data_IF_911045624846
#
_entry.id   IF_911045624846
#
_cell.length_a   1.000
_cell.length_b   1.000
_cell.length_c   1.000
_cell.angle_alpha   90.00
_cell.angle_beta   90.00
_cell.angle_gamma   90.00
#
_symmetry.space_group_name_H-M   'P 1'
#
loop_
_entity.id
_entity.type
_entity.pdbx_description
1 polymer ?
#
# COMPACT_ATOMS: atom_id res chain seq x y z
N UNK A 1 -11.38 46.67 2.33
CA UNK A 1 -12.37 46.16 2.11
C UNK A 1 -13.32 46.66 0.66
N UNK A 2 -13.66 45.77 -0.47
CA UNK A 2 -13.35 44.18 0.07
C UNK A 2 -12.33 43.66 -0.67
N UNK A 3 -12.53 42.50 -1.34
CA UNK A 3 -12.93 41.08 -1.29
C UNK A 3 -11.37 40.08 -1.97
N UNK A 4 -11.59 38.65 -1.72
CA UNK A 4 -11.88 38.10 -1.68
C UNK A 4 -11.90 36.71 -1.13
N UNK A 5 -12.40 36.27 -0.35
CA UNK A 5 -11.95 34.57 0.23
C UNK A 5 -11.74 33.67 -1.05
N UNK A 6 -10.27 33.40 -1.04
CA UNK A 6 -9.56 32.67 -1.45
C UNK A 6 -8.83 31.45 -1.35
N UNK A 7 -9.34 31.01 -0.29
CA UNK A 7 -8.80 29.78 0.03
C UNK A 7 -9.61 28.30 -0.85
N UNK A 8 -8.44 27.71 -1.27
CA UNK A 8 -9.19 26.36 -2.28
C UNK A 8 -9.70 25.60 -0.65
N UNK A 9 -10.79 24.98 -1.06
CA UNK A 9 -10.72 23.53 -0.09
C UNK A 9 -9.76 22.92 -0.72
N UNK A 10 -8.76 22.48 0.58
CA UNK A 10 -7.85 21.33 0.53
C UNK A 10 -8.28 20.26 -0.17
N UNK A 11 -7.64 19.53 -1.12
CA UNK A 11 -8.44 18.10 -1.89
C UNK A 11 -8.20 17.42 -0.97
N UNK A 12 -9.32 16.74 -0.18
CA UNK A 12 -9.13 15.92 0.56
C UNK A 12 -8.91 14.21 0.27
N UNK A 13 -8.35 14.28 -1.09
CA UNK A 13 -7.75 12.80 -1.83
C UNK A 13 -6.55 13.15 -1.70
N UNK A 14 -5.98 11.94 -1.43
CA UNK A 14 -4.40 11.34 -1.62
C UNK A 14 -4.35 10.27 -2.45
N UNK A 15 -3.59 10.11 -2.94
CA UNK A 15 -2.93 8.97 -3.99
C UNK A 15 -2.09 8.23 -2.70
N UNK A 16 -1.98 6.87 -2.87
CA UNK A 16 -1.50 5.98 -1.56
C UNK A 16 -0.74 4.92 -2.96
N UNK A 17 0.61 5.10 -3.09
CA UNK A 17 1.13 3.60 -3.88
C UNK A 17 1.78 2.46 -2.93
N UNK A 18 0.66 1.65 -2.86
CA UNK A 18 0.56 0.47 -2.26
C UNK A 18 1.55 -0.69 -3.07
N UNK A 19 2.66 -1.37 -2.32
CA UNK A 19 3.04 -2.33 -2.89
C UNK A 19 3.75 -3.63 -2.20
N UNK A 20 3.96 -4.79 -2.67
CA UNK A 20 3.91 -5.91 -2.19
C UNK A 20 4.16 -6.68 -3.34
N UNK A 21 5.33 -7.46 -3.48
CA UNK A 21 6.04 -8.33 -4.11
C UNK A 21 6.77 -6.96 -5.22
N UNK A 22 6.74 -7.68 -6.42
CA UNK A 22 7.24 -6.62 -7.74
C UNK A 22 5.67 -5.44 -8.00
N UNK A 23 4.84 -5.80 -7.41
CA UNK A 23 3.78 -5.36 -7.29
C UNK A 23 3.55 -3.58 -7.15
N UNK A 24 2.50 -2.65 -7.83
CA UNK A 24 2.44 -1.31 -7.05
C UNK A 24 1.24 -0.96 -7.96
N UNK A 25 0.22 -0.34 -6.60
CA UNK A 25 -0.66 -0.42 -7.21
C UNK A 25 -1.16 1.01 -6.19
N UNK A 26 -1.90 1.68 -7.21
CA UNK A 26 -2.13 3.41 -7.11
C UNK A 26 -3.82 3.54 -6.67
N UNK A 27 -4.09 3.88 -4.92
CA UNK A 27 -5.47 3.51 -4.56
C UNK A 27 -5.67 5.21 -4.03
N UNK A 28 -6.74 6.04 -4.57
CA UNK A 28 -6.72 7.06 -4.26
C UNK A 28 -8.20 6.83 -3.08
N UNK A 29 -7.70 7.26 -1.79
CA UNK A 29 -8.44 7.39 -0.64
C UNK A 29 -8.79 8.76 -0.06
N UNK A 30 -9.64 8.71 0.38
CA UNK A 30 -9.94 10.35 0.88
C UNK A 30 -9.15 10.13 2.59
N UNK A 31 -9.05 11.47 3.01
CA UNK A 31 -8.11 11.79 4.26
C UNK A 31 -9.33 11.43 5.14
N UNK A 32 -10.37 11.01 5.47
CA UNK A 32 -11.62 10.75 6.67
C UNK A 32 -11.79 9.67 5.96
N UNK A 33 -11.27 8.68 5.54
CA UNK A 33 -11.25 7.13 5.11
C UNK A 33 -10.55 6.60 6.13
N UNK A 34 -11.13 5.43 7.22
CA UNK A 34 -10.54 4.60 7.76
C UNK A 34 -9.90 3.75 7.39
N UNK A 35 -8.40 2.93 7.50
CA UNK A 35 -7.75 1.63 7.48
C UNK A 35 -8.97 0.99 6.88
N UNK A 36 -9.72 0.48 8.08
CA UNK A 36 -11.23 -0.65 7.07
C UNK A 36 -11.33 -0.53 5.88
N UNK A 37 -11.44 0.88 5.15
CA UNK A 37 -12.18 1.12 3.95
C UNK A 37 -10.95 1.10 2.71
N UNK A 38 -9.56 1.41 3.35
CA UNK A 38 -8.63 1.04 2.61
C UNK A 38 -8.22 -0.04 2.34
N UNK A 39 -8.13 -1.17 3.27
CA UNK A 39 -8.27 -2.22 3.11
C UNK A 39 -9.62 -2.93 2.78
N UNK A 40 -10.36 -2.62 2.99
CA UNK A 40 -11.39 -3.69 1.86
C UNK A 40 -11.72 -2.87 -0.15
N UNK A 41 -11.23 -2.15 0.00
CA UNK A 41 -10.73 -1.15 -1.43
C UNK A 41 -9.77 -1.99 -1.99
N UNK A 42 -8.38 -2.14 -1.71
CA UNK A 42 -7.48 -3.03 -1.71
C UNK A 42 -7.80 -4.46 -1.95
N UNK A 43 -8.15 -5.06 -1.02
CA UNK A 43 -8.82 -6.86 -1.24
C UNK A 43 -9.64 -6.81 -2.54
N UNK A 44 -10.53 -5.71 -3.21
CA UNK A 44 -11.69 -5.94 -4.02
C UNK A 44 -10.34 -5.88 -5.11
N UNK A 45 -9.86 -4.88 -5.41
CA UNK A 45 -8.48 -4.60 -6.52
C UNK A 45 -7.80 -5.92 -6.35
N UNK A 46 -7.22 -6.56 -5.01
CA UNK A 46 -6.49 -7.61 -5.32
C UNK A 46 -7.38 -8.78 -5.83
N UNK A 47 -8.44 -9.06 -5.66
CA UNK A 47 -9.24 -10.20 -6.45
C UNK A 47 -9.64 -9.58 -8.00
N UNK A 48 -9.70 -8.65 -8.28
CA UNK A 48 -10.55 -8.32 -9.78
C UNK A 48 -9.20 -8.01 -10.37
N UNK A 49 -8.44 -7.99 -10.21
CA UNK A 49 -6.64 -7.65 -10.97
C UNK A 49 -5.81 -8.90 -10.72
N UNK A 50 -6.03 -9.51 -9.35
CA UNK A 50 -4.77 -10.29 -9.52
C UNK A 50 -5.46 -12.04 -9.14
N UNK A 51 -6.27 -12.58 -9.97
CA UNK A 51 -7.17 -13.78 -9.20
C UNK A 51 -6.31 -14.76 -9.37
N UNK A 52 -5.45 -14.80 -9.90
CA UNK A 52 -4.20 -16.10 -9.69
C UNK A 52 -3.29 -15.34 -8.43
N UNK A 53 -3.13 -14.69 -7.73
CA UNK A 53 -2.36 -14.37 -6.74
C UNK A 53 -1.20 -13.08 -7.04
N UNK A 54 -0.54 -12.95 -6.46
CA UNK A 54 0.76 -11.76 -6.66
C UNK A 54 2.00 -12.48 -7.05
N UNK A 55 3.10 -11.71 -7.62
CA UNK A 55 4.48 -11.52 -7.65
C UNK A 55 5.47 -10.91 -7.03
N UNK A 56 6.57 -12.34 -6.80
CA UNK A 56 7.68 -11.67 -5.78
C UNK A 56 8.83 -11.53 -6.79
N UNK A 57 9.48 -12.14 -7.55
CA UNK A 57 10.08 -11.95 -8.94
C UNK A 57 9.47 -11.78 -10.29
N UNK A 58 10.44 -10.99 -10.88
CA UNK A 58 10.30 -11.44 -12.41
C UNK A 58 9.96 -13.38 -12.46
N UNK A 59 9.76 -13.49 -13.17
CA UNK A 59 9.69 -14.96 -13.78
C UNK A 59 9.24 -16.52 -12.54
N UNK A 60 9.00 -15.55 -11.42
CA UNK A 60 8.28 -15.96 -10.68
C UNK A 60 6.82 -16.89 -10.55
N UNK A 61 6.45 -17.79 -10.14
CA UNK A 61 4.83 -18.25 -9.77
C UNK A 61 4.23 -17.24 -8.84
N UNK A 62 3.25 -17.39 -9.39
CA UNK A 62 1.68 -16.31 -8.83
C UNK A 62 1.67 -16.88 -7.56
N UNK A 63 1.84 -16.01 -5.64
CA UNK A 63 1.31 -16.49 -4.68
C UNK A 63 0.35 -16.30 -4.89
N UNK A 64 -0.90 -17.28 -4.45
CA UNK A 64 -2.47 -16.84 -4.23
C UNK A 64 -2.69 -15.81 -2.90
N UNK A 65 -3.87 -14.90 -3.12
CA UNK A 65 -4.10 -14.54 -2.12
C UNK A 65 -4.91 -15.40 -1.54
N UNK A 66 -4.93 -15.24 -0.15
CA UNK A 66 -5.07 -15.87 1.22
C UNK A 66 -6.39 -16.08 0.74
N UNK A 67 -6.91 -17.50 1.41
CA UNK A 67 -8.70 -17.54 1.01
C UNK A 67 -8.96 -17.60 2.98
N UNK A 68 -10.39 -16.51 2.90
CA UNK A 68 -11.34 -16.41 4.02
C UNK A 68 -11.37 -14.89 5.09
N UNK A 69 -11.02 -15.09 5.86
CA UNK A 69 -10.89 -13.54 6.67
C UNK A 69 -8.88 -13.34 6.65
N UNK A 70 -9.18 -12.21 6.17
CA UNK A 70 -7.84 -11.26 6.21
C UNK A 70 -7.46 -10.29 6.43
N UNK A 71 -6.26 -9.86 7.40
CA UNK A 71 -5.84 -8.68 7.93
C UNK A 71 -5.14 -7.98 6.91
N UNK A 72 -4.97 -6.79 6.24
CA UNK A 72 -4.26 -6.49 5.83
C UNK A 72 -3.67 -5.59 6.77
N UNK A 73 -1.70 -5.83 6.95
CA UNK A 73 -1.12 -5.05 7.42
C UNK A 73 -0.11 -3.89 6.75
N UNK A 74 0.06 -3.22 7.24
CA UNK A 74 0.60 -1.45 6.41
C UNK A 74 1.64 -1.03 6.98
N UNK A 75 2.88 -0.84 5.75
CA UNK A 75 4.46 -0.67 6.40
C UNK A 75 4.83 0.24 5.53
N UNK A 76 5.55 1.37 6.20
CA UNK A 76 6.22 2.61 5.42
C UNK A 76 7.60 2.32 5.31
N UNK A 77 8.58 3.29 4.72
CA UNK A 77 9.31 3.15 4.60
C UNK A 77 10.49 3.18 5.27
N UNK A 78 11.69 2.66 5.63
CA UNK A 78 12.77 3.14 6.90
C UNK A 78 13.51 4.43 5.97
N UNK A 79 13.46 4.68 5.08
CA UNK A 79 14.01 5.88 4.56
C UNK A 79 13.19 5.94 3.67
N UNK A 80 12.61 7.79 3.59
CA UNK A 80 11.75 8.36 1.81
C UNK A 80 12.47 7.92 0.95
N UNK A 81 13.65 7.84 0.52
CA UNK A 81 14.50 8.05 -0.66
C UNK A 81 15.30 7.14 -0.72
N UNK A 82 14.84 5.97 -0.31
CA UNK A 82 15.78 5.21 -0.94
C UNK A 82 14.34 3.54 0.03
N UNK A 83 13.96 2.94 -1.06
CA UNK A 83 13.12 1.55 -0.55
C UNK A 83 14.02 0.59 -0.15
N UNK A 84 15.29 0.54 -0.66
CA UNK A 84 15.74 -0.70 -0.52
C UNK A 84 16.49 -1.06 1.28
N UNK A 85 16.19 0.67 2.00
CA UNK A 85 16.38 0.21 3.41
C UNK A 85 15.05 -0.41 4.02
N UNK A 86 14.48 -1.05 3.50
CA UNK A 86 13.05 -1.91 3.93
C UNK A 86 12.43 -1.00 4.95
N UNK A 87 11.81 -2.05 5.25
CA UNK A 87 10.15 -0.94 5.53
C UNK A 87 9.85 -1.06 7.43
N UNK A 88 9.62 -0.15 7.79
CA UNK A 88 9.10 -0.29 9.28
C UNK A 88 7.35 -0.22 9.47
N UNK A 89 6.42 -1.16 10.11
CA UNK A 89 5.19 -1.30 10.41
C UNK A 89 4.63 0.21 10.80
N UNK A 90 3.56 0.49 10.24
CA UNK A 90 2.60 1.80 9.98
C UNK A 90 1.93 1.40 11.09
N UNK A 91 1.53 2.25 12.40
CA UNK A 91 0.64 1.75 12.96
C UNK A 91 -0.47 2.49 13.26
N UNK A 92 -1.62 1.59 12.45
CA UNK A 92 -2.80 2.02 12.67
C UNK A 92 -3.99 1.02 12.78
N UNK A 93 -5.08 1.28 13.41
CA UNK A 93 -6.57 0.30 13.53
C UNK A 93 -7.13 0.33 12.40
N UNK A 94 -8.07 -0.79 12.21
CA UNK A 94 -8.99 -0.57 11.54
C UNK A 94 -10.04 0.84 11.45
N UNK A 95 -10.31 1.47 12.63
CA UNK A 95 -11.17 2.69 12.77
C UNK A 95 -9.96 3.32 12.78
N UNK A 96 -8.73 4.08 12.49
CA UNK A 96 -7.51 4.75 11.83
C UNK A 96 -8.09 5.98 10.67
N UNK A 97 -8.02 7.07 10.88
CA UNK A 97 -8.06 8.02 9.37
C UNK A 97 -6.84 8.12 8.58
N UNK A 98 -6.76 8.03 7.20
CA UNK A 98 -5.89 8.24 6.55
C UNK A 98 -5.08 9.61 6.96
N UNK A 99 -6.17 10.23 7.44
CA UNK A 99 -5.32 11.12 8.09
C UNK A 99 -4.73 11.56 9.21
N UNK A 100 -5.03 10.22 9.95
CA UNK A 100 -4.46 9.99 11.43
C UNK A 100 -2.85 9.37 11.14
N UNK A 101 -2.48 8.75 10.62
CA UNK A 101 -1.50 7.91 9.69
C UNK A 101 -0.22 9.02 9.75
N UNK A 102 -1.24 10.22 9.12
CA UNK A 102 -0.09 11.31 8.08
C UNK A 102 0.85 10.83 6.96
N UNK A 103 0.32 10.35 6.13
CA UNK A 103 0.62 10.03 5.21
C UNK A 103 0.69 11.03 3.84
N UNK A 104 1.44 11.24 2.93
CA UNK A 104 1.56 12.19 2.38
C UNK A 104 0.88 11.90 1.19
N UNK A 105 0.49 12.58 0.22
CA UNK A 105 0.76 12.33 -1.17
C UNK A 105 1.47 11.43 -2.14
N UNK A 106 1.03 10.76 -2.74
CA UNK A 106 1.99 9.73 -3.34
C UNK A 106 3.25 9.35 -2.18
N UNK A 107 2.64 8.89 -1.49
CA UNK A 107 3.47 7.62 -0.42
C UNK A 107 3.89 6.56 -0.60
N UNK A 108 5.13 5.54 -0.45
CA UNK A 108 4.86 4.55 -0.72
C UNK A 108 4.43 4.18 0.41
N UNK A 109 3.61 2.74 0.42
CA UNK A 109 3.09 2.19 1.57
C UNK A 109 3.32 0.96 1.04
N UNK A 110 4.57 -0.11 1.85
CA UNK A 110 4.02 -1.65 2.25
C UNK A 110 2.53 -2.30 2.76
N UNK A 111 2.22 -3.37 2.00
CA UNK A 111 1.33 -4.13 2.89
C UNK A 111 1.79 -5.28 2.60
N UNK A 112 1.10 -6.01 3.41
CA UNK A 112 0.90 -7.62 3.66
C UNK A 112 -0.08 -8.11 4.07
N UNK A 113 -0.89 -9.06 3.28
CA UNK A 113 -1.91 -9.81 3.46
C UNK A 113 -1.02 -11.22 4.77
N UNK A 114 -2.38 -11.10 6.08
CA UNK A 114 -1.92 -11.92 7.18
C UNK A 114 -3.18 -12.53 7.75
N UNK A 115 -2.96 -13.90 8.57
CA UNK A 115 -3.97 -14.13 9.38
C UNK A 115 -4.81 -13.32 10.35
N UNK A 116 -5.51 -12.55 10.73
CA UNK A 116 -6.07 -11.69 12.21
C UNK A 116 -5.32 -12.46 13.13
N UNK A 117 -5.28 -13.08 13.80
CA UNK A 117 -4.26 -13.50 14.35
C UNK A 117 -2.82 -13.50 14.62
N UNK A 118 -2.68 -13.31 13.64
CA UNK A 118 -0.83 -12.90 13.39
C UNK A 118 -0.57 -11.48 13.06
N UNK A 119 -1.54 -10.75 12.77
CA UNK A 119 -1.47 -9.15 12.76
C UNK A 119 -0.78 -8.08 13.67
N UNK A 120 -1.06 -9.06 14.79
CA UNK A 120 -0.23 -8.11 15.60
C UNK A 120 1.18 -8.52 15.85
N UNK A 121 1.60 -9.27 14.89
CA UNK A 121 3.42 -9.52 14.89
C UNK A 121 4.40 -9.11 14.41
N UNK A 122 5.50 -9.00 14.21
CA UNK A 122 6.73 -7.98 13.27
C UNK A 122 5.90 -8.94 12.04
N UNK A 123 5.37 -8.44 10.97
CA UNK A 123 4.56 -8.43 9.50
C UNK A 123 6.12 -8.37 9.03
N UNK A 124 6.62 -9.50 8.26
CA UNK A 124 7.34 -8.74 7.06
C UNK A 124 6.89 -7.97 6.03
N UNK A 125 7.68 -7.22 5.12
CA UNK A 125 6.89 -6.50 4.03
C UNK A 125 8.14 -6.65 2.88
N UNK A 126 7.73 -8.21 2.26
CA UNK A 126 8.19 -8.32 1.25
C UNK A 126 8.09 -7.19 -0.02
N UNK A 127 8.56 -7.00 -0.74
CA UNK A 127 8.58 -5.90 -1.65
C UNK A 127 10.34 -5.58 -2.64
N UNK A 128 9.83 -6.41 -4.03
CA UNK A 128 11.11 -6.03 -4.68
C UNK A 128 10.85 -4.65 -5.51
N UNK A 129 12.49 -4.15 -5.38
CA UNK A 129 12.56 -2.67 -5.90
C UNK A 129 12.97 -3.60 -7.24
N UNK A 130 12.47 -3.01 -8.53
CA UNK A 130 13.28 -3.72 -9.56
C UNK A 130 14.24 -2.60 -9.83
N UNK A 131 15.61 -3.23 -10.30
CA UNK A 131 16.79 -2.65 -11.23
C UNK A 131 15.90 -2.60 -12.33
N UNK A 132 17.19 -1.66 -12.85
CA UNK A 132 17.48 -1.56 -14.53
C UNK A 132 17.71 -3.09 -15.25
N UNK A 133 19.02 -3.30 -14.24
CA UNK A 133 19.41 -4.77 -14.99
C UNK A 133 18.52 -5.87 -15.21
N UNK A 134 17.22 -5.40 -14.44
CA UNK A 134 16.38 -6.60 -14.71
C UNK A 134 15.35 -6.98 -15.99
N UNK A 135 15.79 -5.71 -16.63
CA UNK A 135 15.12 -5.66 -17.58
C UNK A 135 15.73 -5.72 -19.18
N UNK A 136 17.50 -5.89 -19.00
CA UNK A 136 18.53 -6.20 -19.96
C UNK A 136 17.96 -7.50 -21.05
N UNK A 137 18.16 -7.66 -22.10
CA UNK A 137 18.04 -8.24 -23.05
C UNK A 137 17.72 -9.45 -23.30
N UNK A 138 16.33 -9.56 -24.07
CA UNK A 138 16.03 -10.30 -25.09
C UNK A 138 15.27 -9.78 -26.17
N UNK A 139 16.31 -9.58 -27.40
CA UNK A 139 15.65 -9.12 -28.44
C UNK A 139 15.73 -10.00 -29.93
#
# INVERSE_FOLDING_TARGET
MPRSTNNPVDDPRITLRLKCGIHTIFLFVMLDWTFAQVSQELLQILHDRYPNGLMFAVDSEPIPLPEGDVKVVYGIPRSSNDLNHGWKRLKVEDEDTVESAKLADVSAVAFALVDPEKAEGNVPFDVTIPQLEDYDEEY
#
